data_IF_129716371358
#
_entry.id   IF_129716371358
#
_cell.length_a   1.000
_cell.length_b   1.000
_cell.length_c   1.000
_cell.angle_alpha   90.00
_cell.angle_beta   90.00
_cell.angle_gamma   90.00
#
_symmetry.space_group_name_H-M   'P 1'
#
loop_
_entity.id
_entity.type
_entity.pdbx_description
1 polymer ?
#
# COMPACT_ATOMS: atom_id res chain seq x y z
N UNK A 1 -20.51 -7.40 -10.97
CA UNK A 1 -19.41 -6.88 -10.14
C UNK A 1 -19.65 -8.05 -8.49
N UNK A 2 -20.50 -8.79 -7.90
CA UNK A 2 -20.11 -9.62 -6.89
C UNK A 2 -18.99 -10.85 -7.41
N UNK A 3 -19.03 -10.35 -8.83
CA UNK A 3 -17.52 -11.67 -9.23
C UNK A 3 -16.31 -11.59 -8.55
N UNK A 4 -16.59 -10.80 -7.87
CA UNK A 4 -14.76 -10.31 -7.00
C UNK A 4 -14.62 -10.38 -5.70
N UNK A 5 -15.99 -10.45 -5.61
CA UNK A 5 -15.83 -10.11 -4.25
C UNK A 5 -14.69 -11.04 -3.06
N UNK A 6 -14.02 -12.04 -3.18
CA UNK A 6 -13.29 -12.71 -3.03
C UNK A 6 -11.94 -12.21 -2.76
N UNK A 7 -11.54 -11.45 -4.32
CA UNK A 7 -10.51 -10.53 -4.37
C UNK A 7 -10.33 -9.36 -3.70
N UNK A 8 -11.57 -8.74 -3.21
CA UNK A 8 -11.51 -7.58 -2.59
C UNK A 8 -11.21 -7.54 -0.82
N UNK A 9 -12.66 -9.02 -0.65
CA UNK A 9 -11.88 -9.05 0.73
C UNK A 9 -10.51 -9.48 1.30
N UNK A 10 -10.17 -10.09 0.48
CA UNK A 10 -8.59 -10.67 0.85
C UNK A 10 -7.54 -9.37 0.51
N UNK A 11 -7.64 -8.64 -0.05
CA UNK A 11 -6.84 -7.35 -0.36
C UNK A 11 -6.98 -6.47 1.17
N UNK A 12 -8.66 -6.10 0.73
CA UNK A 12 -9.61 -5.39 2.21
C UNK A 12 -8.44 -5.97 3.52
N UNK A 13 -8.71 -7.58 4.11
CA UNK A 13 -7.82 -7.96 5.02
C UNK A 13 -6.20 -7.55 5.11
N UNK A 14 -6.02 -7.50 4.10
CA UNK A 14 -4.23 -6.99 4.47
C UNK A 14 -3.81 -6.00 4.16
N UNK A 15 -4.40 -5.14 3.47
CA UNK A 15 -4.73 -3.49 3.43
C UNK A 15 -5.07 -2.78 4.64
N UNK A 16 -6.32 -3.32 5.61
CA UNK A 16 -6.41 -2.67 6.90
C UNK A 16 -6.39 -3.80 8.55
N UNK A 17 -5.09 -4.58 8.30
CA UNK A 17 -4.86 -5.47 9.20
C UNK A 17 -4.42 -4.15 10.22
N UNK A 18 -5.04 -4.91 11.60
CA UNK A 18 -4.98 -4.07 12.54
C UNK A 18 -5.00 -4.91 13.55
N UNK A 19 -4.10 -6.02 13.68
CA UNK A 19 -4.03 -7.31 14.66
C UNK A 19 -2.61 -7.63 14.92
N UNK A 20 -2.40 -8.15 15.94
CA UNK A 20 -1.04 -9.00 16.29
C UNK A 20 -1.67 -10.16 16.44
N UNK A 21 -2.88 -10.79 16.81
CA UNK A 21 -3.54 -12.08 17.15
C UNK A 21 -2.86 -13.17 16.24
N UNK A 22 -2.43 -14.72 16.33
CA UNK A 22 -2.11 -15.21 15.57
C UNK A 22 -2.64 -16.28 15.30
N UNK A 23 -4.27 -16.22 15.20
CA UNK A 23 -5.64 -16.51 15.58
C UNK A 23 -6.31 -16.03 14.58
N UNK A 24 -6.38 -14.86 14.30
CA UNK A 24 -5.93 -13.80 13.41
C UNK A 24 -5.76 -14.13 12.12
N UNK A 25 -4.44 -13.71 12.25
CA UNK A 25 -3.28 -13.83 11.13
C UNK A 25 -3.62 -14.70 10.41
N UNK A 26 -3.94 -16.11 11.30
CA UNK A 26 -4.03 -17.15 9.95
C UNK A 26 -5.12 -17.18 9.46
N UNK A 27 -6.07 -16.60 9.98
CA UNK A 27 -7.26 -16.00 9.14
C UNK A 27 -7.23 -15.41 7.70
N UNK A 28 -6.64 -14.53 8.26
CA UNK A 28 -6.14 -13.79 6.82
C UNK A 28 -5.13 -14.64 5.92
N UNK A 29 -4.15 -15.23 6.48
CA UNK A 29 -3.70 -15.50 5.54
C UNK A 29 -4.16 -16.88 4.55
N UNK A 30 -5.14 -17.47 5.14
CA UNK A 30 -6.29 -18.56 4.62
C UNK A 30 -6.92 -17.71 3.58
N UNK A 31 -7.51 -16.75 3.96
CA UNK A 31 -8.44 -15.73 2.70
C UNK A 31 -7.17 -15.57 1.98
N UNK A 32 -5.87 -14.98 1.93
CA UNK A 32 -5.27 -15.15 1.15
C UNK A 32 -4.82 -16.00 0.01
N UNK A 33 -4.82 -17.31 0.83
CA UNK A 33 -4.52 -18.50 -0.28
C UNK A 33 -5.41 -18.67 -0.76
N UNK A 34 -6.48 -19.01 0.01
CA UNK A 34 -8.05 -19.38 -1.00
C UNK A 34 -8.39 -18.19 -2.23
N UNK A 35 -8.00 -16.68 -1.50
CA UNK A 35 -9.15 -15.86 -2.63
C UNK A 35 -8.05 -14.89 -3.79
N UNK A 36 -6.51 -15.63 -3.43
CA UNK A 36 -5.67 -14.74 -4.28
C UNK A 36 -4.33 -16.12 -5.02
N UNK A 37 -4.15 -16.81 -4.43
CA UNK A 37 -3.19 -17.68 -4.49
C UNK A 37 -3.60 -19.08 -5.28
N UNK A 38 -4.92 -19.37 -4.82
CA UNK A 38 -5.58 -20.70 -5.29
C UNK A 38 -6.49 -20.46 -6.52
N UNK A 39 -7.19 -19.44 -6.16
CA UNK A 39 -8.73 -18.79 -6.96
C UNK A 39 -7.97 -18.03 -8.45
N UNK A 40 -6.51 -17.41 -7.97
CA UNK A 40 -6.48 -16.58 -9.45
C UNK A 40 -5.07 -16.72 -9.96
N UNK A 41 -4.41 -17.92 -9.10
CA UNK A 41 -3.08 -18.51 -9.65
C UNK A 41 -2.12 -17.35 -9.43
N UNK A 42 -2.16 -16.38 -8.50
CA UNK A 42 -1.38 -14.96 -8.37
C UNK A 42 0.21 -15.97 -7.52
N UNK A 43 1.16 -15.76 -8.20
CA UNK A 43 2.73 -16.57 -7.54
C UNK A 43 2.96 -16.04 -6.37
N UNK A 44 2.72 -17.06 -4.97
CA UNK A 44 2.92 -16.60 -3.96
C UNK A 44 4.22 -15.40 -3.58
N UNK A 45 5.56 -15.40 -4.52
CA UNK A 45 6.42 -14.57 -4.39
C UNK A 45 5.48 -13.08 -4.93
N UNK A 46 4.85 -12.75 -5.43
CA UNK A 46 4.77 -11.67 -6.26
C UNK A 46 3.56 -11.08 -4.78
N UNK A 47 2.50 -11.98 -3.65
CA UNK A 47 2.11 -11.79 -2.94
C UNK A 47 2.96 -11.14 -1.84
N UNK A 48 4.27 -12.12 -1.77
CA UNK A 48 5.12 -11.54 -0.79
C UNK A 48 5.82 -10.02 -1.06
N UNK A 49 6.09 -9.71 -2.41
CA UNK A 49 6.63 -8.71 -3.27
C UNK A 49 5.31 -7.22 -2.39
N UNK A 50 3.82 -7.73 -2.69
CA UNK A 50 3.04 -6.95 -2.35
C UNK A 50 2.72 -6.40 -0.48
N UNK A 51 2.75 -7.94 0.10
CA UNK A 51 3.07 -7.47 1.48
C UNK A 51 4.27 -6.63 1.94
N UNK A 52 5.49 -7.01 1.42
CA UNK A 52 6.36 -5.98 1.63
C UNK A 52 6.35 -4.28 0.96
N UNK A 53 5.84 -4.15 0.15
CA UNK A 53 5.85 -2.95 -0.20
C UNK A 53 4.41 -1.60 0.59
N UNK A 54 3.57 -3.04 0.60
CA UNK A 54 2.18 -2.00 1.69
C UNK A 54 2.48 -2.32 3.10
N UNK A 55 3.50 -3.19 3.47
CA UNK A 55 3.83 -3.45 5.33
C UNK A 55 4.91 -1.43 5.56
N UNK A 56 4.97 -0.75 4.75
CA UNK A 56 5.61 0.79 4.71
C UNK A 56 4.45 1.51 4.85
N UNK A 57 3.21 1.20 4.67
CA UNK A 57 2.30 2.13 4.99
C UNK A 57 1.44 1.91 6.14
N UNK A 58 1.30 0.81 6.67
CA UNK A 58 0.93 0.13 8.00
C UNK A 58 1.84 -0.53 9.04
N UNK A 59 3.58 0.17 8.97
CA UNK A 59 4.19 0.02 9.78
C UNK A 59 4.09 -0.67 11.10
N UNK A 60 3.00 -0.08 11.88
CA UNK A 60 2.51 -0.27 12.79
C UNK A 60 2.29 -1.98 13.70
N UNK A 61 2.17 -2.83 11.99
CA UNK A 61 1.61 -3.86 12.27
C UNK A 61 2.81 -4.71 11.35
N UNK A 62 3.90 -4.45 10.92
CA UNK A 62 4.95 -4.60 10.64
C UNK A 62 5.50 -6.35 11.10
N UNK A 63 5.57 -7.01 12.06
CA UNK A 63 5.77 -7.99 12.93
C UNK A 63 4.47 -9.06 12.14
N UNK A 64 3.39 -8.57 12.24
CA UNK A 64 2.27 -9.31 11.39
C UNK A 64 2.47 -9.36 9.88
N UNK A 65 2.85 -8.59 8.89
CA UNK A 65 3.31 -9.16 7.83
C UNK A 65 4.73 -9.82 7.92
N UNK A 66 5.30 -9.77 8.25
CA UNK A 66 6.31 -10.72 8.69
C UNK A 66 5.68 -12.66 8.75
N UNK A 67 4.74 -12.34 9.91
CA UNK A 67 4.45 -13.36 10.24
C UNK A 67 3.27 -14.13 8.70
N UNK A 68 2.18 -13.26 8.63
CA UNK A 68 1.91 -13.52 7.53
C UNK A 68 2.60 -14.47 5.80
N UNK A 69 3.85 -13.95 5.95
CA UNK A 69 4.63 -13.56 4.58
C UNK A 69 5.00 -14.56 5.71
N UNK A 70 5.83 -14.88 6.71
CA UNK A 70 6.56 -16.48 7.14
C UNK A 70 5.42 -17.67 6.83
N UNK A 71 4.48 -17.62 6.94
CA UNK A 71 3.61 -18.93 6.63
C UNK A 71 3.15 -19.20 5.33
N UNK A 72 3.17 -18.01 4.11
CA UNK A 72 3.17 -18.04 2.53
C UNK A 72 4.67 -18.76 2.27
N UNK A 73 6.07 -18.04 2.68
CA UNK A 73 7.67 -19.28 3.04
C UNK A 73 7.42 -20.32 3.61
N UNK A 74 6.92 -20.67 4.22
CA UNK A 74 6.90 -22.47 4.67
C UNK A 74 5.90 -23.01 4.18
N UNK A 75 4.64 -22.51 3.77
CA UNK A 75 3.49 -23.85 2.63
C UNK A 75 4.53 -23.87 1.50
N UNK A 76 4.29 -22.93 0.98
CA UNK A 76 5.06 -22.72 -0.32
C UNK A 76 6.61 -23.16 -1.02
N UNK A 77 7.61 -23.35 0.28
CA UNK A 77 8.93 -23.95 0.72
C UNK A 77 9.37 -22.61 -0.70
N UNK A 78 9.54 -21.36 -0.15
CA UNK A 78 10.35 -20.28 -0.97
C UNK A 78 11.54 -20.01 -0.31
N UNK A 79 12.79 -20.16 -1.31
CA UNK A 79 13.95 -19.74 -1.21
C UNK A 79 14.43 -18.17 -1.47
N UNK A 80 14.01 -17.72 -2.64
CA UNK A 80 13.98 -17.06 -3.52
C UNK A 80 12.95 -15.76 -3.90
N UNK A 81 12.67 -14.45 -3.72
CA UNK A 81 11.52 -13.35 -4.14
C UNK A 81 12.59 -12.60 -4.62
N UNK A 82 12.53 -12.44 -5.70
CA UNK A 82 13.33 -11.05 -7.17
C UNK A 82 12.70 -9.30 -6.44
N UNK A 83 11.80 -9.56 -6.38
CA UNK A 83 11.04 -8.16 -6.07
C UNK A 83 10.58 -8.27 -4.66
N UNK A 84 11.21 -7.45 -3.92
CA UNK A 84 11.19 -7.10 -2.43
C UNK A 84 11.76 -6.01 -2.11
N UNK A 85 10.81 -5.30 -0.79
CA UNK A 85 11.32 -4.09 -0.14
C UNK A 85 12.45 -4.43 0.53
N UNK A 86 13.82 -3.54 0.58
CA UNK A 86 15.01 -4.24 0.95
C UNK A 86 14.79 -4.00 2.62
N UNK A 87 14.02 -3.07 3.39
CA UNK A 87 14.32 -3.00 5.04
C UNK A 87 13.04 -3.90 5.27
N UNK A 88 12.52 -4.70 4.37
CA UNK A 88 11.20 -5.34 4.69
C UNK A 88 11.96 -7.11 4.62
N UNK A 89 13.20 -7.29 3.66
CA UNK A 89 13.88 -8.54 3.80
C UNK A 89 15.07 -8.25 4.77
N UNK A 90 15.55 -7.54 5.19
CA UNK A 90 16.38 -7.25 6.58
C UNK A 90 15.04 -7.52 7.18
N UNK A 91 14.16 -7.10 7.77
CA UNK A 91 13.53 -7.60 8.63
C UNK A 91 12.75 -8.98 8.95
N UNK A 92 12.88 -9.81 7.91
CA UNK A 92 12.28 -10.56 7.94
C UNK A 92 14.16 -11.57 8.22
N UNK A 93 14.85 -11.69 7.75
CA UNK A 93 15.99 -12.09 8.03
C UNK A 93 16.58 -12.04 9.35
N UNK A 94 16.20 -10.98 10.19
CA UNK A 94 16.19 -10.63 11.71
C UNK A 94 15.34 -11.85 12.57
N UNK A 95 13.81 -11.70 11.87
CA UNK A 95 12.69 -12.19 12.95
C UNK A 95 12.78 -13.89 12.33
N UNK A 96 13.51 -14.53 11.22
CA UNK A 96 13.80 -15.87 10.80
C UNK A 96 14.50 -16.55 10.61
N UNK A 97 16.05 -15.19 10.68
CA UNK A 97 17.06 -16.39 10.20
C UNK A 97 16.93 -16.42 8.13
N UNK A 98 15.99 -15.87 7.90
CA UNK A 98 15.85 -16.35 5.88
C UNK A 98 16.16 -14.84 5.64
N UNK A 99 16.57 -14.97 4.37
CA UNK A 99 16.86 -14.23 3.06
C UNK A 99 16.09 -14.72 1.97
N UNK A 100 15.06 -13.29 2.09
CA UNK A 100 14.16 -13.91 0.86
C UNK A 100 14.76 -13.26 -0.40
N UNK A 101 15.94 -12.05 -0.60
CA UNK A 101 15.86 -11.33 -1.65
C UNK A 101 17.70 -11.52 -1.49
N UNK A 102 19.05 -12.09 -1.80
CA UNK A 102 20.50 -11.94 -1.61
C UNK A 102 20.76 -10.95 -2.02
N UNK A 103 20.13 -10.51 -3.14
CA UNK A 103 20.56 -9.32 -4.36
C UNK A 103 20.66 -7.77 -2.61
N UNK A 104 19.49 -7.57 -2.16
CA UNK A 104 19.02 -7.23 -0.85
C UNK A 104 19.90 -6.96 0.12
N UNK A 105 20.85 -8.13 0.72
CA UNK A 105 21.86 -8.25 1.41
C UNK A 105 22.45 -6.94 1.67
N UNK A 106 23.14 -6.17 0.22
CA UNK A 106 24.11 -5.43 0.52
C UNK A 106 23.31 -4.20 1.22
N UNK A 107 22.51 -3.82 1.74
CA UNK A 107 22.03 -2.93 2.90
C UNK A 107 21.92 -3.30 4.06
N UNK A 108 22.16 -5.08 4.37
CA UNK A 108 21.74 -5.26 5.80
C UNK A 108 22.77 -4.63 7.02
N UNK A 109 24.30 -4.21 6.71
CA UNK A 109 24.74 -3.93 7.86
C UNK A 109 24.41 -2.13 7.73
N UNK A 110 23.67 -1.27 6.67
CA UNK A 110 23.24 -0.30 6.98
C UNK A 110 21.97 -0.04 7.48
N UNK A 111 20.87 -1.11 7.73
CA UNK A 111 19.65 -1.47 8.40
C UNK A 111 20.27 -1.31 10.03
N UNK A 112 21.09 -2.65 10.07
CA UNK A 112 21.67 -3.34 11.54
C UNK A 112 22.55 -1.39 12.22
N UNK A 113 23.24 -1.03 11.52
CA UNK A 113 23.92 0.38 11.98
C UNK A 113 22.74 1.69 12.25
N UNK A 114 21.44 1.46 11.67
CA UNK A 114 20.33 2.11 11.26
C UNK A 114 19.16 1.65 12.85
N UNK A 115 19.86 0.51 13.09
CA UNK A 115 19.39 0.11 14.61
C UNK A 115 17.44 -0.48 14.14
N UNK A 116 17.29 -1.26 12.05
CA UNK A 116 15.73 -1.34 12.41
C UNK A 116 15.46 -2.63 12.89
N UNK A 117 13.92 -2.44 13.53
CA UNK A 117 13.79 -3.43 13.99
C UNK A 117 12.31 -4.13 13.44
N UNK A 118 11.79 -5.24 13.75
CA UNK A 118 10.24 -5.26 13.61
C UNK A 118 9.32 -4.66 14.59
N UNK A 119 9.33 -4.27 15.72
CA UNK A 119 9.31 -3.31 16.82
C UNK A 119 9.16 -1.76 15.99
N UNK A 120 9.40 -1.47 15.31
CA UNK A 120 9.36 -0.17 14.62
C UNK A 120 10.38 0.80 15.63
N UNK A 121 9.25 1.10 16.43
CA UNK A 121 10.42 1.94 17.32
C UNK A 121 10.55 1.78 18.95
N UNK A 122 11.50 2.01 19.25
CA UNK A 122 12.34 1.12 20.32
C UNK A 122 10.96 1.60 21.66
N UNK A 123 11.24 0.66 22.70
CA UNK A 123 10.62 1.40 23.87
C UNK A 123 10.97 3.08 24.49
N UNK A 124 9.78 3.15 25.05
CA UNK A 124 10.09 4.82 25.74
C UNK A 124 10.69 6.05 24.60
N UNK A 125 10.11 5.78 23.28
CA UNK A 125 10.68 6.91 22.63
C UNK A 125 8.94 7.77 22.08
N UNK A 126 9.21 8.95 21.97
CA UNK A 126 8.06 9.85 21.27
C UNK A 126 7.55 9.67 20.19
N UNK A 127 8.10 9.08 19.01
CA UNK A 127 7.75 8.39 17.77
C UNK A 127 6.91 6.75 18.35
N UNK A 128 7.16 5.98 19.27
CA UNK A 128 6.40 5.27 19.98
C UNK A 128 5.37 5.82 20.66
N UNK A 129 5.26 6.81 21.51
CA UNK A 129 4.20 6.90 21.87
C UNK A 129 3.00 7.78 20.92
N UNK A 130 3.85 8.45 20.07
CA UNK A 130 2.35 8.64 18.91
C UNK A 130 1.84 7.54 18.12
N UNK A 131 3.03 6.42 17.79
CA UNK A 131 2.43 5.19 17.21
C UNK A 131 1.10 4.94 17.65
N UNK A 132 1.19 4.77 18.90
CA UNK A 132 -0.15 3.89 19.80
C UNK A 132 -0.58 5.31 20.17
N UNK A 133 -0.46 6.14 19.85
CA UNK A 133 -1.21 6.98 20.81
C UNK A 133 -1.22 7.58 22.57
N UNK A 134 -0.54 7.19 22.62
CA UNK A 134 -0.22 7.00 24.04
C UNK A 134 0.37 8.41 24.56
N UNK A 135 -0.73 9.12 25.03
CA UNK A 135 -1.12 10.54 25.48
C UNK A 135 -0.12 11.02 27.10
N UNK A 136 -0.02 10.14 27.84
CA UNK A 136 0.86 10.01 28.63
C UNK A 136 2.24 10.45 28.68
N UNK A 137 2.69 9.17 28.42
CA UNK A 137 4.07 9.20 27.35
C UNK A 137 4.34 10.37 26.75
N UNK A 138 3.88 11.07 25.90
CA UNK A 138 4.08 11.26 24.71
C UNK A 138 4.15 13.26 25.40
N UNK A 139 3.29 13.56 26.58
CA UNK A 139 3.44 14.46 27.55
C UNK A 139 4.93 14.53 28.30
N UNK A 140 5.05 13.41 29.09
CA UNK A 140 6.31 13.55 29.52
C UNK A 140 7.75 13.77 28.23
N UNK A 141 7.44 13.33 27.15
CA UNK A 141 8.77 13.50 26.26
C UNK A 141 8.56 14.95 25.44
N UNK A 142 7.44 15.76 26.31
CA UNK A 142 7.48 17.13 25.64
C UNK A 142 7.51 18.19 26.45
N UNK A 143 7.70 17.69 27.72
CA UNK A 143 8.18 18.35 29.07
C UNK A 143 9.65 18.22 29.72
N UNK A 144 10.43 17.33 29.02
CA UNK A 144 11.70 17.38 29.19
C UNK A 144 12.55 18.53 28.39
N UNK A 145 13.30 19.10 29.34
CA UNK A 145 14.39 20.39 28.74
C UNK A 145 15.29 19.61 27.72
N UNK A 146 15.09 20.96 26.73
CA UNK A 146 15.71 20.54 24.71
C UNK A 146 14.64 19.98 23.91
N UNK A 147 13.44 19.59 24.52
CA UNK A 147 12.76 19.30 23.46
C UNK A 147 12.31 20.15 22.17
N UNK A 148 12.66 19.62 21.44
CA UNK A 148 12.23 20.23 19.79
C UNK A 148 10.83 19.38 19.15
N UNK A 149 9.58 20.67 19.22
CA UNK A 149 8.63 20.42 18.62
C UNK A 149 8.91 20.04 17.26
N UNK A 150 9.81 20.04 16.22
CA UNK A 150 10.08 20.20 14.78
C UNK A 150 10.98 19.16 14.30
N UNK A 151 11.65 18.50 15.18
CA UNK A 151 12.21 17.07 15.18
C UNK A 151 11.79 16.88 14.11
N UNK A 152 12.36 16.34 13.32
CA UNK A 152 11.88 15.27 11.98
C UNK A 152 12.65 13.66 11.94
N UNK A 153 11.30 13.07 11.96
CA UNK A 153 12.11 11.12 11.62
C UNK A 153 12.26 11.09 10.55
N UNK A 154 13.35 10.26 10.16
CA UNK A 154 14.43 10.05 8.88
C UNK A 154 14.32 8.67 9.08
N UNK A 155 13.27 7.76 8.70
CA UNK A 155 13.22 6.23 8.20
C UNK A 155 12.76 5.43 7.01
N UNK A 156 13.40 4.42 6.41
CA UNK A 156 12.95 3.95 5.31
C UNK A 156 11.58 3.04 5.83
N UNK A 157 11.58 2.58 6.62
CA UNK A 157 10.09 2.27 7.46
C UNK A 157 9.09 2.62 7.53
N UNK A 158 9.35 4.48 6.64
CA UNK A 158 8.05 4.85 6.32
C UNK A 158 8.29 5.89 4.97
N UNK A 159 7.45 6.33 4.50
CA UNK A 159 6.96 6.38 3.05
C UNK A 159 7.75 7.69 2.65
N UNK A 160 8.71 8.23 3.10
CA UNK A 160 9.13 9.57 3.07
C UNK A 160 10.31 9.63 3.48
N UNK A 161 11.66 9.84 2.53
CA UNK A 161 13.19 10.56 2.47
C UNK A 161 13.25 11.53 3.44
N UNK A 162 12.91 12.59 3.31
CA UNK A 162 13.53 14.10 3.86
C UNK A 162 12.71 14.06 5.13
N UNK A 163 12.36 12.99 6.36
CA UNK A 163 12.17 12.79 6.99
C UNK A 163 10.47 13.70 7.52
N UNK A 164 9.79 12.37 8.71
CA UNK A 164 8.06 13.43 8.94
C UNK A 164 8.41 13.95 10.59
N UNK A 165 7.76 15.09 10.50
CA UNK A 165 7.61 15.60 11.43
C UNK A 165 6.69 14.94 12.49
N UNK A 166 6.53 15.58 13.79
CA UNK A 166 6.31 14.99 14.75
C UNK A 166 4.24 15.32 14.49
N UNK A 167 3.72 15.90 13.88
CA UNK A 167 2.90 16.43 13.76
C UNK A 167 2.21 15.21 12.65
N UNK A 168 3.04 14.97 11.38
CA UNK A 168 3.01 14.27 10.32
C UNK A 168 2.08 13.23 10.75
N UNK A 169 3.83 12.43 11.63
CA UNK A 169 3.54 11.52 12.08
C UNK A 169 2.44 10.79 13.28
N UNK A 170 1.84 11.91 13.53
CA UNK A 170 0.14 11.83 14.29
C UNK A 170 -0.58 11.89 13.15
N UNK A 171 -0.79 12.02 11.76
CA UNK A 171 -1.36 12.30 10.54
C UNK A 171 -1.19 10.81 10.32
N UNK A 172 -0.33 10.29 9.90
CA UNK A 172 0.13 9.08 9.65
C UNK A 172 -0.36 7.58 10.63
N UNK A 173 -0.36 7.65 11.68
CA UNK A 173 -0.63 6.63 12.91
C UNK A 173 -1.93 7.17 13.29
N UNK A 174 -2.89 8.05 12.76
CA UNK A 174 -3.92 8.61 13.12
C UNK A 174 -3.93 8.83 14.72
N UNK A 175 -3.44 9.61 15.57
CA UNK A 175 -2.96 9.31 16.83
C UNK A 175 -3.78 10.88 17.46
N UNK A 176 -4.92 10.91 17.41
CA UNK A 176 -5.88 12.23 17.81
C UNK A 176 -5.33 13.07 18.84
N UNK A 177 -4.82 12.20 20.48
CA UNK A 177 -4.33 12.75 21.46
C UNK A 177 -3.23 13.44 21.03
N UNK A 178 -2.08 12.67 20.57
CA UNK A 178 -0.95 13.68 20.30
C UNK A 178 -1.27 14.73 19.63
N UNK A 179 -1.69 14.20 18.12
CA UNK A 179 -1.97 15.49 17.60
C UNK A 179 -2.68 16.65 18.15
N UNK A 180 -3.96 16.58 18.90
CA UNK A 180 -4.26 18.14 19.64
C UNK A 180 -3.38 18.46 20.39
N UNK A 181 -2.63 17.44 20.96
CA UNK A 181 -1.02 18.54 21.97
C UNK A 181 -0.37 19.54 20.61
N UNK A 182 0.04 18.55 19.86
CA UNK A 182 1.01 19.59 18.65
C UNK A 182 0.45 20.45 18.55
N UNK A 183 -0.80 20.62 18.08
CA UNK A 183 -1.41 21.80 17.78
C UNK A 183 -1.66 22.77 18.77
N UNK A 184 -2.46 22.49 19.94
CA UNK A 184 -3.23 23.55 21.15
C UNK A 184 -1.84 23.90 21.90
N UNK A 185 -0.95 23.30 22.33
CA UNK A 185 0.09 23.65 23.38
C UNK A 185 1.06 24.32 22.02
N UNK A 186 1.86 23.39 21.24
CA UNK A 186 3.21 24.07 20.17
C UNK A 186 2.79 24.73 19.49
N UNK A 187 1.06 24.65 18.88
CA UNK A 187 0.92 25.72 17.62
C UNK A 187 1.94 25.28 16.56
N UNK A 188 2.16 24.10 16.37
CA UNK A 188 2.37 23.44 15.20
C UNK A 188 1.82 23.27 13.82
N UNK A 189 2.26 23.52 12.23
CA UNK A 189 1.56 24.13 11.63
C UNK A 189 0.85 22.93 10.81
N UNK A 190 0.39 22.54 10.49
CA UNK A 190 -0.43 21.45 9.44
C UNK A 190 -0.27 21.70 8.15
N UNK A 191 0.82 21.17 7.54
CA UNK A 191 1.68 21.29 6.76
C UNK A 191 0.43 20.48 5.35
N UNK A 192 0.91 20.56 4.15
CA UNK A 192 -0.05 19.36 3.29
C UNK A 192 0.22 17.78 3.45
N UNK A 193 1.50 17.46 3.98
CA UNK A 193 1.63 15.55 3.93
C UNK A 193 0.99 15.51 5.30
N UNK A 194 -0.10 16.63 6.43
CA UNK A 194 -0.56 16.37 7.45
C UNK A 194 -2.07 15.62 6.67
N UNK A 195 -2.43 16.63 5.70
CA UNK A 195 -3.58 16.25 4.91
C UNK A 195 -3.75 14.92 4.54
N UNK A 196 -2.22 15.03 3.62
CA UNK A 196 -2.13 13.83 3.07
C UNK A 196 -1.67 12.26 3.47
N UNK A 197 -1.68 11.92 4.91
CA UNK A 197 -1.00 11.66 5.64
C UNK A 197 -2.51 10.91 6.42
N UNK A 198 -3.18 11.92 6.82
CA UNK A 198 -4.26 11.57 7.09
C UNK A 198 -5.79 10.82 6.75
N UNK A 199 -5.44 10.40 5.35
CA UNK A 199 -6.21 9.69 4.70
C UNK A 199 -5.65 8.32 5.02
N UNK A 200 -4.33 7.82 5.20
CA UNK A 200 -3.66 6.87 5.79
C UNK A 200 -3.81 6.28 7.12
N UNK A 201 -4.11 7.68 7.90
CA UNK A 201 -4.26 7.10 9.36
C UNK A 201 -5.63 7.10 9.65
N UNK A 202 -7.06 7.68 8.93
CA UNK A 202 -7.81 7.56 8.56
C UNK A 202 -8.70 7.60 10.11
N UNK A 203 -7.96 8.70 10.81
CA UNK A 203 -8.58 9.37 11.87
C UNK A 203 -9.54 10.64 11.65
N UNK A 204 -10.89 10.37 11.48
CA UNK A 204 -11.83 11.71 11.14
C UNK A 204 -11.46 13.33 11.53
N UNK A 205 -11.21 12.74 12.95
CA UNK A 205 -11.21 14.37 13.94
C UNK A 205 -9.77 15.11 13.12
N UNK A 206 -8.79 14.41 12.82
CA UNK A 206 -7.89 15.05 12.36
C UNK A 206 -7.99 15.40 10.81
N UNK A 207 -8.22 14.27 9.98
CA UNK A 207 -8.99 14.55 8.78
C UNK A 207 -9.82 15.97 8.84
N UNK A 208 -10.66 16.14 9.60
CA UNK A 208 -11.64 17.25 9.76
C UNK A 208 -10.39 18.97 9.86
N UNK A 209 -9.58 18.46 11.30
CA UNK A 209 -8.83 19.81 11.42
C UNK A 209 -7.92 20.16 10.03
N UNK A 210 -7.17 18.85 9.45
CA UNK A 210 -6.17 19.50 8.22
C UNK A 210 -6.96 20.06 7.31
N UNK A 211 -8.28 19.54 6.74
CA UNK A 211 -9.04 20.08 5.50
C UNK A 211 -9.51 21.26 5.62
N UNK A 212 -9.38 21.90 7.33
CA UNK A 212 -9.82 23.46 7.29
C UNK A 212 -8.68 24.51 6.80
N UNK A 213 -7.46 24.18 6.49
CA UNK A 213 -6.29 25.16 6.08
C UNK A 213 -5.69 24.28 5.09
N UNK A 214 -5.72 23.05 4.74
CA UNK A 214 -5.42 22.40 3.18
C UNK A 214 -6.00 22.03 2.35
N UNK A 215 -5.75 21.57 1.15
CA UNK A 215 -6.78 21.54 0.19
C UNK A 215 -6.16 20.41 -0.24
N UNK A 216 -6.96 18.96 -0.51
CA UNK A 216 -6.75 18.11 -1.10
C UNK A 216 -6.17 17.59 -2.48
N UNK A 217 -4.78 16.95 -2.81
CA UNK A 217 -4.12 16.92 -3.87
C UNK A 217 -4.22 15.68 -4.44
N UNK A 218 -3.33 15.12 -5.35
CA UNK A 218 -2.95 14.14 -6.10
C UNK A 218 -2.48 13.08 -4.93
N UNK A 219 -1.56 13.00 -4.29
CA UNK A 219 -1.18 12.31 -2.77
C UNK A 219 -2.32 12.07 -1.83
N UNK A 220 -3.37 12.89 -1.70
CA UNK A 220 -4.37 12.63 -1.06
C UNK A 220 -4.96 11.33 -1.63
N UNK A 221 -5.07 11.32 -2.88
CA UNK A 221 -5.87 10.04 -3.45
C UNK A 221 -5.26 8.74 -3.56
N UNK A 222 -3.90 8.74 -3.72
CA UNK A 222 -2.67 7.96 -3.54
C UNK A 222 -2.73 7.41 -2.30
N UNK A 223 -2.97 8.18 -1.18
CA UNK A 223 -2.94 7.52 0.34
C UNK A 223 -4.19 6.93 0.32
N UNK A 224 -5.59 7.72 0.05
CA UNK A 224 -6.81 6.87 -0.30
C UNK A 224 -6.62 5.74 -0.91
N UNK A 225 -6.35 5.59 -1.85
CA UNK A 225 -6.36 4.32 -2.67
C UNK A 225 -5.60 3.57 -1.42
N UNK A 226 -4.47 3.61 -0.86
CA UNK A 226 -3.61 2.89 -0.18
C UNK A 226 -4.22 2.18 0.86
N UNK A 227 -5.22 3.16 1.74
CA UNK A 227 -5.80 3.17 2.84
C UNK A 227 -7.02 2.03 2.49
N UNK A 228 -7.66 1.66 1.59
CA UNK A 228 -8.65 0.66 0.97
C UNK A 228 -9.91 1.23 1.73
N UNK A 229 -9.95 2.34 1.70
CA UNK A 229 -10.57 3.17 1.96
C UNK A 229 -12.06 3.76 0.86
N UNK A 230 -12.78 3.15 0.58
CA UNK A 230 -13.34 3.55 -0.99
C UNK A 230 -14.37 4.81 -0.27
N UNK A 231 -14.82 5.10 0.44
CA UNK A 231 -15.46 6.27 1.05
C UNK A 231 -14.34 7.58 1.08
N UNK A 232 -13.11 7.53 1.14
CA UNK A 232 -11.84 8.62 0.94
C UNK A 232 -11.70 8.94 -0.16
N UNK A 233 -11.64 7.32 -1.22
CA UNK A 233 -11.77 7.58 -2.99
C UNK A 233 -12.84 8.50 -3.55
N UNK A 234 -13.95 8.41 -2.97
CA UNK A 234 -15.01 8.25 -3.84
C UNK A 234 -15.32 10.08 -3.11
N UNK A 235 -14.58 10.36 -1.62
CA UNK A 235 -14.70 11.74 -1.36
C UNK A 235 -13.83 12.86 -2.07
N UNK A 236 -12.75 12.34 -2.19
CA UNK A 236 -11.51 12.94 -3.07
C UNK A 236 -12.10 13.40 -4.40
N UNK A 237 -12.71 11.99 -5.19
CA UNK A 237 -13.37 12.14 -6.51
C UNK A 237 -14.54 13.08 -6.61
N UNK A 238 -15.36 12.91 -5.51
CA UNK A 238 -16.81 13.47 -6.19
C UNK A 238 -16.80 14.83 -5.50
N UNK A 239 -15.88 15.29 -4.17
CA UNK A 239 -16.15 16.50 -3.32
C UNK A 239 -14.69 17.56 -3.99
N UNK A 240 -13.74 16.95 -4.63
CA UNK A 240 -12.54 17.77 -4.76
C UNK A 240 -12.06 17.72 -6.37
N UNK A 241 -12.95 16.46 -7.09
CA UNK A 241 -12.72 16.65 -8.76
C UNK A 241 -11.40 15.98 -8.80
N UNK A 242 -10.31 15.41 -7.67
CA UNK A 242 -9.33 14.61 -8.20
C UNK A 242 -9.48 13.43 -8.46
N UNK A 243 -8.96 12.88 -9.66
CA UNK A 243 -8.93 11.88 -10.76
C UNK A 243 -8.40 10.73 -9.59
N UNK A 244 -9.12 9.08 -10.07
CA UNK A 244 -8.62 8.18 -9.53
C UNK A 244 -7.57 7.94 -10.48
N UNK A 245 -6.14 7.33 -10.21
CA UNK A 245 -5.28 7.58 -10.50
C UNK A 245 -5.30 5.71 -10.82
N UNK A 246 -5.52 5.05 -12.14
CA UNK A 246 -5.39 3.69 -12.52
C UNK A 246 -4.24 2.81 -12.14
N UNK A 247 -2.86 2.91 -12.73
CA UNK A 247 -1.97 2.75 -11.98
C UNK A 247 -1.59 2.49 -10.72
N UNK A 248 -2.21 3.47 -9.90
CA UNK A 248 -2.43 3.54 -8.51
C UNK A 248 -3.36 2.30 -7.79
N UNK A 249 -4.11 1.94 -8.55
CA UNK A 249 -5.24 1.23 -8.06
C UNK A 249 -4.71 -0.25 -8.59
N UNK A 250 -3.76 -0.28 -9.48
CA UNK A 250 -3.06 -1.48 -9.71
C UNK A 250 -2.19 -2.13 -9.18
N UNK A 251 -1.08 -1.08 -9.02
CA UNK A 251 -0.35 -1.01 -7.90
C UNK A 251 -0.08 -1.62 -6.51
N UNK A 252 -1.46 -1.21 -5.65
CA UNK A 252 -1.96 -1.43 -4.32
C UNK A 252 -3.21 -2.22 -4.45
N UNK A 253 -3.79 -3.03 -5.48
CA UNK A 253 -4.73 -3.88 -5.51
C UNK A 253 -6.01 -3.53 -5.15
N UNK A 254 -6.32 -2.16 -5.33
CA UNK A 254 -7.49 -1.89 -5.15
C UNK A 254 -7.96 -1.65 -5.95
N UNK A 255 -9.08 -2.87 -6.44
CA UNK A 255 -9.77 -3.10 -7.75
C UNK A 255 -11.16 -2.30 -7.21
N UNK A 256 -11.41 -2.25 -5.72
CA UNK A 256 -12.86 -1.47 -5.38
C UNK A 256 -12.55 0.10 -6.14
N UNK A 257 -11.27 0.84 -5.68
CA UNK A 257 -11.23 1.73 -6.66
C UNK A 257 -11.27 1.78 -8.02
N UNK A 258 -10.53 1.11 -8.65
CA UNK A 258 -10.77 0.86 -10.11
C UNK A 258 -11.72 0.78 -10.57
N UNK A 259 -12.93 -0.25 -10.09
CA UNK A 259 -14.36 -0.16 -10.54
C UNK A 259 -14.72 1.34 -10.47
N UNK A 260 -15.04 1.75 -9.41
CA UNK A 260 -15.24 3.62 -9.03
C UNK A 260 -15.31 4.38 -10.56
N UNK A 261 -13.82 3.88 -11.06
CA UNK A 261 -13.09 4.69 -12.24
C UNK A 261 -14.14 4.59 -12.93
N UNK A 262 -14.26 3.07 -13.62
CA UNK A 262 -14.70 2.34 -14.39
C UNK A 262 -16.37 3.13 -14.52
N UNK A 263 -16.83 3.18 -13.21
CA UNK A 263 -18.48 3.08 -12.90
C UNK A 263 -18.83 4.91 -13.62
N UNK A 264 -18.23 6.03 -13.09
CA UNK A 264 -17.95 7.11 -13.32
C UNK A 264 -17.67 7.81 -14.67
N UNK A 265 -16.82 6.82 -15.29
CA UNK A 265 -16.05 7.16 -16.61
C UNK A 265 -16.70 6.55 -17.80
N UNK A 266 -16.92 5.70 -17.84
CA UNK A 266 -17.52 4.54 -18.85
C UNK A 266 -16.09 3.84 -19.85
N UNK A 267 -14.77 4.92 -19.06
CA UNK A 267 -13.73 4.36 -20.34
C UNK A 267 -13.50 3.04 -20.08
N UNK A 268 -13.83 2.01 -20.62
CA UNK A 268 -13.39 0.69 -21.07
C UNK A 268 -11.67 0.44 -20.89
N UNK A 269 -11.49 1.15 -22.27
CA UNK A 269 -10.46 0.96 -23.29
C UNK A 269 -9.25 1.04 -21.54
N UNK A 270 -9.31 2.75 -21.21
CA UNK A 270 -8.41 2.72 -20.35
C UNK A 270 -8.31 1.81 -19.35
N UNK A 271 -9.68 1.42 -18.44
CA UNK A 271 -9.50 0.49 -17.71
C UNK A 271 -8.97 -1.02 -18.19
N UNK A 272 -9.40 -1.47 -19.68
CA UNK A 272 -8.85 -2.63 -19.83
C UNK A 272 -7.31 -2.77 -20.13
N UNK A 273 -6.63 -2.00 -20.61
CA UNK A 273 -5.31 -1.63 -20.65
C UNK A 273 -4.27 -1.77 -19.17
N UNK A 274 -4.94 -1.26 -17.63
CA UNK A 274 -4.99 -1.71 -16.53
C UNK A 274 -5.30 -3.00 -15.53
N UNK A 275 -5.71 -3.47 -16.90
CA UNK A 275 -6.68 -4.67 -16.07
C UNK A 275 -5.91 -5.96 -15.66
N UNK A 276 -4.69 -6.29 -16.73
CA UNK A 276 -4.07 -7.34 -16.53
C UNK A 276 -2.94 -7.27 -14.89
N UNK A 277 -2.78 -6.11 -14.91
CA UNK A 277 -2.20 -6.22 -13.42
C UNK A 277 -2.73 -6.47 -11.81
N UNK A 278 -4.23 -6.73 -12.20
CA UNK A 278 -4.81 -6.82 -11.07
C UNK A 278 -4.81 -8.54 -11.01
N UNK A 279 -4.61 -9.52 -11.80
CA UNK A 279 -4.80 -11.00 -10.86
C UNK A 279 -5.62 -11.78 -12.27
N UNK A 280 -6.08 -10.84 -12.83
CA UNK A 280 -7.59 -11.68 -12.87
C UNK A 280 -7.93 -11.64 -14.32
N UNK A 281 -7.80 -12.90 -14.82
CA UNK A 281 -8.40 -13.59 -16.29
C UNK A 281 -10.06 -13.18 -16.31
N UNK A 282 -11.05 -12.93 -15.67
CA UNK A 282 -12.09 -13.00 -15.51
C UNK A 282 -12.54 -11.35 -16.04
N UNK A 283 -11.54 -10.36 -15.23
CA UNK A 283 -11.90 -9.11 -15.54
C UNK A 283 -11.20 -8.75 -16.60
N UNK A 284 -10.69 -9.14 -17.58
CA UNK A 284 -10.39 -9.00 -19.04
C UNK A 284 -11.21 -9.83 -19.82
N UNK A 285 -11.40 -10.82 -19.60
CA UNK A 285 -12.63 -11.16 -20.59
C UNK A 285 -13.95 -10.84 -19.86
N UNK A 286 -14.43 -9.38 -19.05
CA UNK A 286 -15.31 -9.14 -19.06
C UNK A 286 -15.22 -7.77 -19.59
N UNK A 287 -14.44 -7.26 -19.72
CA UNK A 287 -13.60 -5.73 -20.63
C UNK A 287 -13.92 -6.13 -22.07
N UNK A 288 -13.29 -7.21 -22.87
CA UNK A 288 -13.15 -8.00 -23.98
C UNK A 288 -14.78 -8.19 -24.48
N UNK A 289 -15.35 -8.57 -23.83
CA UNK A 289 -16.89 -9.11 -23.85
C UNK A 289 -17.68 -7.75 -24.34
N UNK A 290 -17.18 -6.73 -23.30
CA UNK A 290 -17.35 -5.22 -23.08
C UNK A 290 -17.40 -4.51 -24.27
N UNK A 291 -16.71 -5.10 -25.55
CA UNK A 291 -16.24 -4.54 -26.49
C UNK A 291 -15.21 -3.48 -26.34
N UNK A 292 -13.86 -3.46 -25.23
CA UNK A 292 -12.44 -3.24 -25.33
C UNK A 292 -12.01 -3.11 -26.51
N UNK A 293 -10.99 -2.25 -27.33
CA UNK A 293 -10.61 -2.03 -27.95
C UNK A 293 -8.82 -3.31 -27.27
N UNK A 294 -8.63 -4.23 -27.94
CA UNK A 294 -7.70 -5.49 -27.66
C UNK A 294 -6.35 -4.42 -28.12
N UNK A 295 -6.37 -3.85 -28.75
CA UNK A 295 -4.88 -2.90 -28.57
C UNK A 295 -4.72 -1.50 -28.18
N UNK A 296 -6.03 -1.20 -27.65
CA UNK A 296 -5.93 -0.27 -26.69
C UNK A 296 -4.49 0.58 -26.39
N UNK A 297 -4.17 1.97 -25.74
CA UNK A 297 -2.93 2.41 -25.33
C UNK A 297 -3.29 3.44 -24.18
N UNK A 298 -2.25 3.19 -23.32
CA UNK A 298 -2.60 4.02 -22.01
C UNK A 298 -1.54 5.30 -22.83
N UNK A 299 -1.10 6.63 -21.37
CA UNK A 299 -0.33 7.34 -21.59
C UNK A 299 0.85 7.16 -21.86
N UNK A 300 1.70 5.68 -21.68
CA UNK A 300 2.80 5.59 -22.20
C UNK A 300 2.76 4.50 -23.42
N UNK A 301 1.65 4.60 -24.20
CA UNK A 301 1.47 3.59 -25.12
C UNK A 301 1.58 1.94 -25.29
N UNK A 302 1.38 1.75 -23.86
CA UNK A 302 1.77 0.22 -23.25
C UNK A 302 -0.07 -0.12 -23.50
N UNK A 303 0.42 -1.51 -24.54
CA UNK A 303 -1.10 -2.14 -24.38
C UNK A 303 -1.38 -3.07 -23.41
N UNK A 304 -2.40 -3.73 -22.97
CA UNK A 304 -2.79 -4.88 -22.25
C UNK A 304 -1.62 -5.75 -22.09
N UNK A 305 -1.74 -6.02 -23.25
CA UNK A 305 -0.20 -7.47 -23.70
C UNK A 305 1.10 -6.92 -23.06
N UNK A 306 1.30 -5.75 -23.05
CA UNK A 306 2.43 -5.43 -22.53
C UNK A 306 3.02 -5.53 -20.95
N UNK A 307 1.51 -4.92 -20.24
CA UNK A 307 1.61 -5.40 -18.82
C UNK A 307 1.52 -7.26 -18.36
N UNK A 308 0.74 -7.41 -19.73
CA UNK A 308 0.50 -8.99 -19.17
C UNK A 308 1.72 -9.89 -19.66
N UNK A 309 3.07 -9.03 -20.41
CA UNK A 309 4.32 -9.93 -20.69
C UNK A 309 5.18 -9.28 -19.57
N UNK A 310 5.08 -8.08 -18.66
CA UNK A 310 5.55 -7.43 -17.82
C UNK A 310 5.66 -8.67 -16.44
N UNK A 311 4.58 -8.73 -16.77
CA UNK A 311 4.07 -9.95 -15.41
C UNK A 311 3.71 -10.98 -15.81
N UNK A 312 4.68 -11.97 -16.68
CA UNK A 312 5.16 -13.05 -16.97
C UNK A 312 3.50 -13.80 -16.87
N UNK A 313 2.84 -13.83 -17.83
CA UNK A 313 1.04 -14.07 -17.66
C UNK A 313 1.10 -14.88 -19.00
N UNK A 314 1.15 -15.90 -18.86
CA UNK A 314 0.98 -16.73 -20.21
C UNK A 314 -0.76 -16.84 -20.39
N UNK A 315 -1.25 -17.59 -19.48
CA UNK A 315 -2.96 -17.59 -19.59
C UNK A 315 -3.57 -16.59 -20.25
N UNK A 316 -3.31 -15.20 -19.56
CA UNK A 316 -3.63 -13.66 -20.42
C UNK A 316 -3.55 -13.37 -21.11
N UNK A 317 -2.28 -13.71 -21.29
CA UNK A 317 -1.08 -13.95 -22.91
C UNK A 317 -1.68 -14.26 -24.22
N UNK A 318 -2.04 -15.72 -23.84
CA UNK A 318 -2.64 -16.55 -24.81
C UNK A 318 -4.42 -15.89 -24.77
N UNK A 319 -5.45 -15.66 -23.81
CA UNK A 319 -6.17 -14.76 -24.20
C UNK A 319 -6.23 -13.41 -25.08
N UNK A 320 -5.34 -12.64 -24.74
CA UNK A 320 -5.06 -11.18 -25.85
C UNK A 320 -4.52 -11.97 -26.78
N UNK A 321 -3.74 -12.73 -27.30
CA UNK A 321 -3.40 -12.99 -28.89
C UNK A 321 -4.54 -13.48 -29.39
N UNK A 322 -5.28 -14.71 -28.80
CA UNK A 322 -6.42 -15.36 -29.70
C UNK A 322 -7.46 -14.30 -29.87
N UNK A 323 -7.38 -12.97 -29.36
CA UNK A 323 -8.32 -12.10 -29.69
C UNK A 323 -7.86 -10.72 -30.41
N UNK A 324 -6.95 -11.05 -31.08
CA UNK A 324 -6.60 -10.38 -31.89
C UNK A 324 -5.22 -8.98 -31.08
N UNK A 325 -4.59 -9.39 -30.03
CA UNK A 325 -3.69 -8.35 -29.88
C UNK A 325 -2.33 -8.29 -30.46
N UNK A 326 -1.99 -7.03 -30.85
CA UNK A 326 -0.85 -6.97 -31.72
C UNK A 326 0.79 -7.57 -30.52
N UNK A 327 1.26 -8.85 -31.41
CA UNK A 327 2.27 -8.91 -30.31
C UNK A 327 3.65 -7.98 -30.86
N UNK A 328 3.42 -6.88 -32.07
CA UNK A 328 4.75 -6.19 -32.24
C UNK A 328 4.45 -4.65 -31.82
N UNK A 329 2.95 -4.60 -31.30
CA UNK A 329 3.01 -3.52 -30.40
C UNK A 329 3.88 -2.65 -30.08
N UNK A 330 4.25 -1.31 -30.75
CA UNK A 330 5.53 -0.65 -29.61
C UNK A 330 5.09 0.28 -28.51
N UNK A 331 5.59 0.87 -27.33
CA UNK A 331 5.04 1.55 -26.50
C UNK A 331 5.69 2.69 -26.67
N UNK A 332 5.95 4.22 -25.96
CA UNK A 332 6.70 5.01 -26.27
C UNK A 332 8.14 4.71 -26.53
N UNK A 333 8.84 3.58 -25.78
CA UNK A 333 10.13 3.73 -25.62
C UNK A 333 10.94 3.00 -26.74
N UNK A 334 10.17 2.54 -27.50
CA UNK A 334 10.84 1.31 -28.38
C UNK A 334 9.86 0.11 -28.82
#
# INVERSE_FOLDING_TARGET
MEIFTGYNDASDALYRLKTNDEEKLNAIYNKIKQNLIDSYRIPPSEIINKISQLSIYNNCFMKSYLAVVKQIVDEFHLNQVNKINDVFNYLFYKEYNIVLNENGRIFFNEFEDSHYSSDIHEQNTIHRSIMYDDKISFINFTEREGFDKNQKLKSDLYPYSRGISLLELCCYHGSVDCFKILITKFQSEITPDCLRYSFLGGNQAIMNECLKVQKPDYECMKYAIISHNIDFVTFLMNKHNIKIDLELCSKYNNLQSFLVYLDQTNDINTCFVYSPNFHLSSLLEYFISNGADINAKDKYGCTPLHYTASNNWKETAEILISNGADINAKDKYG
#
